data_IF_164268553274
#
_entry.id   IF_164268553274
#
_cell.length_a   1.000
_cell.length_b   1.000
_cell.length_c   1.000
_cell.angle_alpha   90.00
_cell.angle_beta   90.00
_cell.angle_gamma   90.00
#
_symmetry.space_group_name_H-M   'P 1'
#
loop_
_entity.id
_entity.type
_entity.pdbx_description
1 polymer ?
#
# COMPACT_ATOMS: atom_id res chain seq x y z
N UNK A 1 -13.34 -25.99 18.76
CA UNK A 1 -13.22 -26.49 17.44
C UNK A 1 -13.47 -25.68 16.41
N UNK A 2 -12.26 -25.63 15.79
CA UNK A 2 -11.61 -24.28 14.51
C UNK A 2 -12.47 -24.98 13.15
N UNK A 3 -13.73 -24.15 13.29
CA UNK A 3 -14.27 -24.54 11.54
C UNK A 3 -12.85 -24.24 10.10
N UNK A 4 -12.62 -25.12 10.01
CA UNK A 4 -11.94 -25.17 8.97
C UNK A 4 -12.82 -24.92 7.31
N UNK A 5 -13.77 -23.48 6.90
CA UNK A 5 -13.98 -23.62 6.02
C UNK A 5 -12.69 -23.84 4.81
N UNK A 6 -12.60 -24.94 4.00
CA UNK A 6 -12.36 -25.54 3.03
C UNK A 6 -12.90 -24.71 1.73
N UNK A 7 -12.72 -23.39 1.46
CA UNK A 7 -13.25 -22.86 0.29
C UNK A 7 -12.83 -23.40 -0.90
N UNK A 8 -12.72 -24.38 -1.49
CA UNK A 8 -11.73 -24.40 -3.37
C UNK A 8 -12.61 -23.54 -3.70
N UNK A 9 -12.47 -22.42 -4.07
CA UNK A 9 -12.92 -21.75 -5.04
C UNK A 9 -12.39 -21.81 -6.44
N UNK A 10 -12.74 -22.56 -7.42
CA UNK A 10 -12.43 -22.83 -8.59
C UNK A 10 -13.22 -21.49 -9.16
N UNK A 11 -12.88 -20.43 -9.91
CA UNK A 11 -13.70 -19.34 -10.54
C UNK A 11 -13.35 -18.00 -10.45
N UNK A 12 -13.22 -17.25 -11.66
CA UNK A 12 -13.03 -16.02 -11.98
C UNK A 12 -14.07 -15.15 -11.57
N UNK A 13 -13.82 -14.31 -10.40
CA UNK A 13 -14.97 -13.07 -9.79
C UNK A 13 -14.56 -11.86 -10.35
N UNK A 14 -15.61 -11.56 -11.24
CA UNK A 14 -15.26 -10.02 -11.42
C UNK A 14 -16.06 -9.09 -10.35
N UNK A 15 -15.57 -8.95 -8.69
CA UNK A 15 -15.57 -8.53 -7.71
C UNK A 15 -14.75 -6.95 -7.85
N UNK A 16 -15.64 -5.82 -7.26
CA UNK A 16 -15.05 -4.99 -6.99
C UNK A 16 -13.90 -4.86 -5.91
N UNK A 17 -13.65 -5.79 -4.93
CA UNK A 17 -12.66 -6.25 -4.17
C UNK A 17 -12.61 -7.67 -3.43
N UNK A 18 -11.90 -7.71 -3.36
CA UNK A 18 -11.72 -9.37 -3.08
C UNK A 18 -10.90 -9.47 -1.20
N UNK A 19 -11.39 -10.24 -0.22
CA UNK A 19 -10.68 -10.09 1.27
C UNK A 19 -11.16 -11.79 1.66
N UNK A 20 -9.73 -12.23 1.99
CA UNK A 20 -9.76 -13.53 2.56
C UNK A 20 -9.12 -13.65 4.13
N UNK A 21 -9.96 -14.00 4.81
CA UNK A 21 -9.38 -14.04 6.37
C UNK A 21 -9.81 -15.53 6.81
N UNK A 22 -8.78 -16.42 7.28
CA UNK A 22 -8.84 -17.46 7.90
C UNK A 22 -8.60 -18.49 6.62
N UNK A 23 -8.12 -18.45 5.58
CA UNK A 23 -8.21 -19.29 4.42
C UNK A 23 -7.25 -19.55 3.99
N UNK A 24 -7.21 -21.43 3.20
CA UNK A 24 -6.02 -22.01 2.67
C UNK A 24 -6.13 -21.88 1.26
N UNK A 25 -5.50 -20.85 0.70
CA UNK A 25 -6.23 -21.20 -0.97
C UNK A 25 -4.67 -21.88 -1.43
N UNK A 26 -5.36 -23.14 -2.08
CA UNK A 26 -4.48 -23.83 -2.94
C UNK A 26 -3.81 -23.31 -4.41
N UNK A 27 -4.45 -22.26 -5.30
CA UNK A 27 -4.15 -21.78 -6.24
C UNK A 27 -3.63 -20.25 -6.23
N UNK A 28 -4.52 -19.64 -6.80
CA UNK A 28 -3.74 -17.97 -6.92
C UNK A 28 -4.79 -17.40 -6.90
N UNK A 29 -5.08 -16.09 -6.12
CA UNK A 29 -5.92 -15.53 -5.66
C UNK A 29 -5.64 -13.86 -6.79
N UNK A 30 -7.13 -13.94 -7.34
CA UNK A 30 -6.51 -12.86 -8.84
C UNK A 30 -8.04 -12.06 -8.86
N UNK A 31 -7.58 -10.81 -8.20
CA UNK A 31 -8.61 -9.75 -8.48
C UNK A 31 -8.61 -8.48 -9.83
N UNK A 32 -9.61 -8.48 -10.64
CA UNK A 32 -9.82 -8.02 -11.99
C UNK A 32 -10.59 -6.62 -11.71
N UNK A 33 -10.16 -5.74 -11.54
CA UNK A 33 -11.40 -4.67 -11.48
C UNK A 33 -11.78 -3.28 -12.38
N UNK A 34 -12.69 -2.79 -12.37
CA UNK A 34 -13.01 -2.01 -13.07
C UNK A 34 -13.95 -0.34 -12.68
N UNK A 35 -13.45 -0.16 -11.96
CA UNK A 35 -14.33 1.46 -10.76
C UNK A 35 -14.50 2.27 -11.85
N UNK A 36 -15.61 3.19 -11.97
CA UNK A 36 -16.17 4.44 -12.69
C UNK A 36 -16.70 4.96 -11.85
N UNK A 37 -16.60 6.40 -11.75
CA UNK A 37 -18.20 7.02 -11.09
C UNK A 37 -18.27 6.67 -9.70
N UNK A 38 -17.82 6.28 -9.20
CA UNK A 38 -18.52 5.53 -7.71
C UNK A 38 -17.70 6.13 -6.89
N UNK A 39 -18.53 5.84 -5.51
CA UNK A 39 -18.41 5.98 -3.84
C UNK A 39 -18.41 4.98 -3.31
N UNK A 40 -17.48 4.54 -2.72
CA UNK A 40 -17.26 3.90 -1.28
C UNK A 40 -16.85 4.53 0.20
N UNK A 41 -17.91 4.43 1.25
CA UNK A 41 -17.57 5.12 2.01
C UNK A 41 -18.14 4.42 3.50
N UNK A 42 -17.16 4.27 4.55
CA UNK A 42 -17.39 3.56 5.62
C UNK A 42 -16.99 4.88 6.92
N UNK A 43 -18.13 4.88 7.39
CA UNK A 43 -18.22 6.39 8.58
C UNK A 43 -18.53 4.89 10.51
N UNK A 44 -17.43 5.30 11.86
CA UNK A 44 -17.92 4.62 12.74
C UNK A 44 -17.32 3.44 13.11
N UNK A 45 -16.19 2.94 14.34
CA UNK A 45 -15.61 2.31 14.86
C UNK A 45 -15.69 0.45 14.27
N UNK A 46 -14.40 0.94 13.37
CA UNK A 46 -13.64 -0.85 12.85
C UNK A 46 -13.85 -0.46 11.12
N UNK A 47 -13.68 0.52 10.92
CA UNK A 47 -13.63 0.54 9.42
C UNK A 47 -13.10 0.03 8.63
N UNK A 48 -13.39 0.00 7.40
CA UNK A 48 -12.68 -0.14 5.73
C UNK A 48 -13.48 -0.13 4.82
N UNK A 49 -12.89 0.34 4.05
CA UNK A 49 -13.34 0.91 2.32
C UNK A 49 -12.46 -0.12 1.65
N UNK A 50 -12.64 -0.92 0.52
CA UNK A 50 -11.63 -1.35 -0.06
C UNK A 50 -12.58 -1.73 -1.54
N UNK A 51 -12.10 -0.43 -2.31
CA UNK A 51 -12.25 -0.23 -3.93
C UNK A 51 -11.41 -0.82 -4.70
N UNK A 52 -11.55 -1.42 -5.82
CA UNK A 52 -10.21 -1.99 -6.43
C UNK A 52 -9.50 -3.02 -5.77
N UNK A 53 -9.32 -3.34 -4.78
CA UNK A 53 -8.17 -3.96 -3.57
C UNK A 53 -8.40 -5.29 -3.62
N UNK A 54 -7.26 -6.20 -2.93
CA UNK A 54 -6.98 -7.06 -2.72
C UNK A 54 -6.92 -7.14 -0.74
N UNK A 55 -7.30 -7.71 -0.20
CA UNK A 55 -7.06 -8.09 1.19
C UNK A 55 -6.91 -9.43 1.75
N UNK A 56 -5.87 -9.91 2.23
CA UNK A 56 -5.07 -11.06 2.77
C UNK A 56 -4.91 -11.19 4.30
N UNK A 57 -5.55 -11.55 5.15
CA UNK A 57 -5.53 -11.62 6.35
C UNK A 57 -5.64 -13.22 7.22
N UNK A 58 -4.65 -13.60 8.09
CA UNK A 58 -4.63 -14.52 8.73
C UNK A 58 -4.54 -16.22 7.63
N UNK A 59 -4.00 -16.10 6.49
CA UNK A 59 -4.40 -17.20 5.64
C UNK A 59 -2.77 -17.89 4.78
N UNK A 60 -2.80 -18.80 4.20
CA UNK A 60 -1.80 -19.22 3.32
C UNK A 60 -2.72 -19.54 1.99
N UNK A 61 -1.55 -18.73 1.19
CA UNK A 61 -2.00 -18.95 -0.30
C UNK A 61 -0.90 -19.45 -0.97
N UNK A 62 -0.98 -20.62 -1.80
CA UNK A 62 -0.11 -21.63 -2.58
C UNK A 62 0.38 -21.22 -3.88
N UNK A 63 -0.42 -20.16 -4.27
CA UNK A 63 -0.20 -19.09 -5.57
C UNK A 63 0.39 -17.90 -5.38
N UNK A 64 -0.12 -17.30 -6.23
CA UNK A 64 0.35 -16.00 -6.45
C UNK A 64 -0.95 -14.65 -6.25
N UNK A 65 -0.80 -14.29 -5.47
CA UNK A 65 -1.58 -13.03 -5.63
C UNK A 65 -1.71 -11.74 -6.28
N UNK A 66 -2.74 -11.85 -7.41
CA UNK A 66 -2.69 -10.52 -8.61
C UNK A 66 -4.12 -9.55 -8.33
N UNK A 67 -3.76 -8.35 -7.79
CA UNK A 67 -4.72 -7.00 -8.02
C UNK A 67 -4.47 -6.49 -9.69
N UNK A 68 -5.54 -6.78 -10.72
CA UNK A 68 -5.39 -5.34 -11.85
C UNK A 68 -6.47 -5.00 -11.30
N UNK A 69 -6.61 -3.19 -11.08
CA UNK A 69 -7.14 -2.60 -10.78
C UNK A 69 -6.95 -1.14 -11.54
N UNK A 70 -8.24 -0.59 -12.27
CA UNK A 70 -8.64 0.67 -12.75
C UNK A 70 -9.88 1.18 -12.03
N UNK A 71 -9.21 2.44 -11.41
CA UNK A 71 -10.31 3.11 -10.66
C UNK A 71 -9.96 4.96 -11.63
N UNK A 72 -11.51 5.18 -11.82
CA UNK A 72 -11.22 6.49 -12.40
C UNK A 72 -12.87 7.29 -11.25
N UNK A 73 -12.49 8.64 -11.68
CA UNK A 73 -13.49 9.44 -10.97
C UNK A 73 -14.32 8.79 -9.42
N UNK A 74 -14.08 8.37 -9.01
CA UNK A 74 -13.99 7.93 -7.64
C UNK A 74 -13.75 8.09 -6.31
N UNK A 75 -14.14 7.73 -5.41
CA UNK A 75 -14.07 8.29 -3.62
C UNK A 75 -13.97 6.90 -2.99
N UNK A 76 -13.29 6.83 -2.04
CA UNK A 76 -13.29 6.12 -1.34
C UNK A 76 -12.44 6.39 0.21
N UNK A 77 -13.48 6.53 1.25
CA UNK A 77 -13.02 7.41 2.39
C UNK A 77 -13.83 6.53 3.47
N UNK A 78 -12.43 6.53 4.61
CA UNK A 78 -12.99 5.98 5.79
C UNK A 78 -12.82 6.75 7.61
N UNK A 79 -14.07 6.93 8.01
CA UNK A 79 -14.23 8.31 8.54
C UNK A 79 -14.58 7.50 10.18
N UNK A 80 -13.91 7.33 11.16
CA UNK A 80 -14.51 7.37 12.58
C UNK A 80 -13.71 5.78 13.09
N UNK A 81 -12.91 5.51 13.93
CA UNK A 81 -12.53 4.36 14.79
C UNK A 81 -12.11 3.70 13.92
N UNK A 82 -10.59 2.79 14.30
CA UNK A 82 -10.25 1.47 13.60
C UNK A 82 -9.82 1.95 12.17
N UNK A 83 -10.04 2.73 11.57
CA UNK A 83 -10.73 3.03 9.68
C UNK A 83 -9.54 2.54 8.70
N UNK A 84 -9.54 2.08 7.81
CA UNK A 84 -8.38 1.72 6.24
C UNK A 84 -9.72 1.90 4.69
N UNK A 85 -9.36 3.04 4.64
CA UNK A 85 -9.54 3.16 3.00
C UNK A 85 -8.59 3.03 2.18
N UNK A 86 -8.85 1.35 1.23
CA UNK A 86 -8.09 1.23 0.41
C UNK A 86 -8.67 0.91 -1.51
N UNK A 87 -7.59 1.56 -1.97
CA UNK A 87 -7.90 1.68 -3.52
C UNK A 87 -7.13 1.23 -4.59
N UNK A 88 -7.45 0.22 -4.94
CA UNK A 88 -6.17 -0.09 -6.24
C UNK A 88 -5.30 -1.04 -5.46
N UNK A 89 -5.43 -0.84 -4.32
CA UNK A 89 -4.28 -1.97 -3.37
C UNK A 89 -4.11 -3.52 -2.85
N UNK A 90 -3.34 -3.63 -2.52
CA UNK A 90 -2.94 -5.19 -1.96
C UNK A 90 -2.50 -4.96 -0.47
N UNK A 91 -3.38 -5.52 0.16
CA UNK A 91 -3.10 -5.67 1.81
C UNK A 91 -2.97 -7.25 1.86
N UNK A 92 -1.39 -7.71 2.81
CA UNK A 92 -1.10 -8.97 3.46
C UNK A 92 -1.21 -9.09 4.66
N UNK A 93 -1.49 -9.22 5.84
CA UNK A 93 -1.46 -9.32 7.15
C UNK A 93 -1.85 -10.64 7.46
N UNK A 94 -0.25 -10.61 8.52
CA UNK A 94 -0.48 -12.32 9.45
C UNK A 94 -0.48 -13.18 8.14
N UNK A 95 -0.14 -13.67 7.29
CA UNK A 95 0.23 -14.34 6.27
C UNK A 95 0.96 -14.99 5.49
N UNK A 96 1.26 -16.01 4.61
CA UNK A 96 1.64 -16.39 4.35
C UNK A 96 1.72 -16.92 2.84
N UNK A 97 2.13 -16.47 1.57
CA UNK A 97 1.95 -16.37 0.47
C UNK A 97 3.31 -17.23 -0.63
N UNK A 98 3.12 -18.32 -1.38
CA UNK A 98 3.91 -19.13 -1.83
C UNK A 98 4.34 -19.16 -3.48
N UNK A 99 3.91 -17.55 -3.81
CA UNK A 99 3.68 -17.61 -4.85
C UNK A 99 4.43 -15.48 -4.98
N UNK A 100 4.35 -15.11 -6.16
CA UNK A 100 4.47 -13.72 -6.64
C UNK A 100 3.24 -12.88 -5.94
N UNK A 101 2.85 -11.72 -5.22
CA UNK A 101 2.51 -10.48 -4.87
C UNK A 101 2.42 -9.46 -5.94
N UNK A 102 1.10 -9.23 -6.49
CA UNK A 102 1.72 -8.41 -7.97
C UNK A 102 0.14 -6.94 -8.09
N UNK A 103 0.76 -6.23 -7.84
CA UNK A 103 -0.21 -4.87 -8.02
C UNK A 103 -0.25 -4.40 -9.19
N UNK A 104 -1.59 -4.25 -9.80
CA UNK A 104 -1.35 -3.42 -11.25
C UNK A 104 -2.34 -2.18 -10.87
N UNK A 105 -2.01 -1.41 -10.91
CA UNK A 105 -3.42 -0.19 -10.46
C UNK A 105 -3.20 0.81 -11.15
N UNK A 106 -4.35 0.95 -11.97
CA UNK A 106 -4.50 2.92 -12.59
C UNK A 106 -5.44 3.45 -11.71
N UNK A 107 -5.04 5.04 -11.31
CA UNK A 107 -6.35 5.12 -10.45
C UNK A 107 -6.20 6.85 -11.21
N UNK A 108 -7.49 7.29 -11.61
CA UNK A 108 -7.11 8.99 -12.01
C UNK A 108 -8.37 9.57 -11.51
N UNK A 109 -8.05 10.47 -11.49
CA UNK A 109 -9.25 11.41 -10.71
C UNK A 109 -10.22 11.20 -9.75
N UNK A 110 -9.44 10.70 -8.44
CA UNK A 110 -9.70 10.19 -7.30
C UNK A 110 -9.32 10.38 -5.81
N UNK A 111 -10.16 10.14 -5.20
CA UNK A 111 -9.98 10.46 -3.79
C UNK A 111 -9.99 9.46 -2.92
N UNK A 112 -9.05 8.98 -1.81
CA UNK A 112 -8.96 7.81 -0.79
C UNK A 112 -8.26 8.41 0.10
N UNK A 113 -9.43 8.78 1.21
CA UNK A 113 -9.32 9.38 2.47
C UNK A 113 -9.68 8.83 3.59
N UNK A 114 -8.68 8.40 4.38
CA UNK A 114 -9.16 7.77 5.73
C UNK A 114 -8.92 8.72 7.58
N UNK A 115 -10.12 9.12 8.01
CA UNK A 115 -10.28 10.43 9.13
C UNK A 115 -10.53 9.37 10.49
N UNK A 116 -10.10 9.90 11.56
CA UNK A 116 -10.26 9.32 12.89
C UNK A 116 -10.06 8.60 13.88
N UNK A 117 -8.76 7.91 14.04
CA UNK A 117 -8.63 6.90 14.90
C UNK A 117 -8.16 5.55 14.41
N UNK A 118 -7.16 5.36 13.69
CA UNK A 118 -7.07 3.78 13.59
C UNK A 118 -6.17 3.50 11.68
N UNK A 119 -6.06 5.04 11.20
CA UNK A 119 -6.56 5.35 9.83
C UNK A 119 -4.91 4.62 8.70
N UNK A 120 -5.39 4.13 7.57
CA UNK A 120 -5.01 3.24 7.00
C UNK A 120 -5.41 4.38 5.01
N UNK A 121 -4.66 5.16 4.76
CA UNK A 121 -5.27 5.59 3.18
C UNK A 121 -4.68 5.06 2.35
N UNK A 122 -4.88 3.74 1.41
CA UNK A 122 -4.03 2.91 0.37
C UNK A 122 -4.63 3.33 -0.82
N UNK A 123 -3.66 3.88 -1.92
CA UNK A 123 -4.07 4.24 -3.40
C UNK A 123 -3.02 3.64 -4.19
N UNK A 124 -2.84 2.41 -4.88
CA UNK A 124 -2.43 1.95 -5.88
C UNK A 124 -1.16 1.34 -5.32
N UNK A 125 -0.99 0.81 -3.76
CA UNK A 125 -0.33 0.35 -3.23
C UNK A 125 0.26 -0.96 -2.93
N UNK A 126 1.14 -1.20 -2.39
CA UNK A 126 0.96 -2.92 -1.77
C UNK A 126 1.14 -2.86 -0.04
N UNK A 127 0.98 -3.08 0.79
CA UNK A 127 1.15 -3.24 2.20
C UNK A 127 1.36 -4.57 2.79
N UNK A 128 2.72 -5.11 3.00
CA UNK A 128 2.88 -6.57 3.63
C UNK A 128 3.14 -6.18 5.00
N UNK A 129 2.62 -6.95 6.36
CA UNK A 129 2.62 -6.71 7.64
C UNK A 129 2.47 -8.37 8.56
N UNK A 130 3.75 -8.14 9.02
CA UNK A 130 4.27 -9.78 9.71
C UNK A 130 3.71 -11.12 8.85
N UNK A 131 4.21 -11.20 7.63
CA UNK A 131 4.31 -12.09 6.35
C UNK A 131 5.07 -12.55 6.24
N UNK A 132 5.23 -13.99 5.43
CA UNK A 132 6.09 -14.62 4.67
C UNK A 132 5.47 -14.96 2.81
N UNK A 133 6.81 -14.23 2.40
CA UNK A 133 6.43 -13.86 0.60
C UNK A 133 7.40 -15.18 0.11
N UNK A 134 7.14 -15.78 -0.09
CA UNK A 134 8.25 -16.48 -0.80
C UNK A 134 7.73 -16.53 -2.54
N UNK A 135 8.22 -15.09 -3.48
CA UNK A 135 8.30 -14.55 -4.36
C UNK A 135 8.42 -13.27 -4.62
N UNK A 136 8.38 -12.68 -5.90
CA UNK A 136 8.41 -11.55 -6.21
C UNK A 136 7.50 -10.64 -5.18
N UNK A 137 7.49 -9.28 -4.96
CA UNK A 137 6.57 -8.14 -4.73
C UNK A 137 6.33 -7.31 -5.61
N UNK A 138 5.76 -7.24 -6.57
CA UNK A 138 5.35 -6.09 -7.57
C UNK A 138 3.99 -5.06 -7.43
N UNK A 139 5.04 -3.97 -7.39
CA UNK A 139 3.51 -2.57 -7.36
C UNK A 139 4.34 -2.09 -8.50
N UNK A 140 3.15 -2.07 -10.01
CA UNK A 140 3.26 -1.06 -10.64
C UNK A 140 2.20 -0.44 -10.51
N UNK A 141 2.23 0.95 -10.78
CA UNK A 141 1.13 1.90 -9.77
C UNK A 141 1.13 3.00 -11.05
N UNK A 142 0.11 3.72 -11.22
CA UNK A 142 0.12 5.01 -11.85
C UNK A 142 -1.05 5.60 -11.79
N UNK A 143 -0.65 6.57 -10.81
CA UNK A 143 -1.68 7.31 -10.03
C UNK A 143 -1.61 8.40 -10.30
N UNK A 144 -3.10 9.38 -11.14
CA UNK A 144 -2.80 10.31 -11.66
C UNK A 144 -4.31 11.96 -11.19
N UNK A 145 -4.02 12.99 -11.21
CA UNK A 145 -5.06 13.95 -10.75
C UNK A 145 -5.93 13.40 -9.19
N UNK A 146 -5.24 13.08 -7.79
CA UNK A 146 -5.65 12.29 -7.26
C UNK A 146 -4.90 12.52 -5.77
N UNK A 147 -5.90 12.29 -4.67
CA UNK A 147 -5.72 12.92 -3.38
C UNK A 147 -5.77 11.44 -2.59
N UNK A 148 -4.88 11.44 -1.58
CA UNK A 148 -4.69 10.02 -0.72
C UNK A 148 -4.38 10.67 0.66
N UNK A 149 -5.56 10.44 1.57
CA UNK A 149 -5.27 12.05 2.31
C UNK A 149 -5.55 10.56 4.16
N UNK A 150 -5.04 11.33 4.91
CA UNK A 150 -5.06 10.20 6.67
C UNK A 150 -5.23 11.64 7.30
N UNK A 151 -6.07 11.30 8.44
CA UNK A 151 -6.16 12.50 9.44
C UNK A 151 -6.47 11.81 10.91
N UNK A 152 -5.73 12.22 11.31
CA UNK A 152 -6.32 12.16 13.15
C UNK A 152 -5.13 11.01 13.94
N UNK A 153 -5.60 9.89 14.42
CA UNK A 153 -4.85 8.98 15.28
C UNK A 153 -4.59 8.15 14.06
N UNK A 154 -3.18 7.65 14.02
CA UNK A 154 -3.16 6.19 13.50
C UNK A 154 -3.07 6.28 12.21
N UNK A 155 -1.88 7.04 11.24
CA UNK A 155 -2.02 7.52 10.50
C UNK A 155 -0.94 7.06 9.34
N UNK A 156 -1.50 6.27 8.26
CA UNK A 156 -0.50 5.91 6.97
C UNK A 156 -0.97 6.35 5.93
N UNK A 157 -0.55 6.97 5.04
CA UNK A 157 -1.02 7.15 3.87
C UNK A 157 -0.09 7.00 2.86
N UNK A 158 -0.62 5.98 1.63
CA UNK A 158 0.58 5.44 1.20
C UNK A 158 -0.19 5.54 -0.28
N UNK A 159 0.65 6.22 -1.23
CA UNK A 159 0.22 6.40 -2.83
C UNK A 159 1.15 5.84 -3.48
N UNK A 160 1.12 4.63 -4.29
CA UNK A 160 1.87 3.93 -5.63
C UNK A 160 3.19 3.50 -4.70
N UNK A 161 3.27 2.99 -3.78
CA UNK A 161 4.62 2.73 -2.32
C UNK A 161 3.92 1.31 -2.34
N UNK A 162 5.07 0.61 -1.78
CA UNK A 162 5.49 -0.72 -1.20
C UNK A 162 5.89 -1.00 0.31
N UNK A 163 4.88 -1.07 1.08
CA UNK A 163 5.56 -1.05 2.90
C UNK A 163 5.53 -2.43 3.16
N UNK A 164 7.02 -2.67 3.55
CA UNK A 164 6.93 -4.43 4.33
C UNK A 164 7.17 -3.84 5.57
N UNK A 165 6.75 -4.70 6.65
CA UNK A 165 6.55 -3.99 8.34
C UNK A 165 6.63 -5.30 8.78
N UNK A 166 7.73 -5.79 9.71
CA UNK A 166 7.75 -7.06 10.25
C UNK A 166 7.55 -8.16 10.15
N UNK A 167 7.87 -8.41 8.37
CA UNK A 167 7.50 -9.48 7.42
C UNK A 167 9.20 -10.44 6.90
N UNK A 168 9.13 -11.25 6.24
CA UNK A 168 10.06 -11.51 5.35
C UNK A 168 9.35 -12.32 4.21
N UNK A 169 10.77 -11.70 2.84
CA UNK A 169 10.30 -11.63 1.40
C UNK A 169 11.24 -12.40 1.04
N UNK A 170 11.33 -13.17 0.42
CA UNK A 170 11.88 -14.46 -0.88
C UNK A 170 11.96 -14.40 -2.11
N UNK A 171 12.42 -12.73 -2.29
CA UNK A 171 12.43 -12.50 -3.47
C UNK A 171 12.40 -10.77 -3.76
N UNK A 172 12.72 -10.47 -4.93
CA UNK A 172 12.49 -9.27 -4.88
C UNK A 172 11.29 -8.06 -4.50
N UNK A 173 12.01 -7.16 -3.70
CA UNK A 173 10.85 -5.90 -3.80
C UNK A 173 10.71 -5.36 -5.20
N UNK A 174 10.08 -4.92 -5.76
CA UNK A 174 9.87 -4.07 -7.13
C UNK A 174 8.55 -2.91 -6.90
N UNK A 175 9.04 -1.52 -7.09
CA UNK A 175 8.22 -0.75 -6.96
C UNK A 175 8.54 0.04 -8.47
N UNK A 176 7.09 0.34 -9.41
CA UNK A 176 7.20 0.53 -10.53
C UNK A 176 5.95 1.77 -10.32
N UNK A 177 6.40 2.97 -9.94
CA UNK A 177 5.34 3.80 -9.58
C UNK A 177 5.47 5.39 -10.62
N UNK A 178 3.91 5.79 -10.92
CA UNK A 178 3.91 7.03 -11.80
C UNK A 178 3.07 7.75 -10.89
N UNK A 179 3.67 9.06 -10.31
CA UNK A 179 2.50 9.58 -9.63
C UNK A 179 2.54 10.92 -10.10
N UNK A 180 1.56 11.67 -10.76
CA UNK A 180 1.42 13.05 -11.35
C UNK A 180 0.01 13.11 -10.69
N UNK A 181 0.26 14.84 -10.77
CA UNK A 181 -0.56 16.25 -10.67
C UNK A 181 -1.05 15.35 -8.84
N UNK A 182 -0.99 15.10 -7.89
CA UNK A 182 -1.27 14.31 -7.09
C UNK A 182 -0.84 15.11 -5.37
N UNK A 183 -1.83 14.44 -4.71
CA UNK A 183 -1.56 14.70 -2.85
C UNK A 183 -1.53 13.55 -2.36
N UNK A 184 -0.22 13.40 -1.20
CA UNK A 184 -0.35 12.27 -0.57
C UNK A 184 -0.46 12.93 0.96
N UNK A 185 -1.24 12.65 1.93
CA UNK A 185 -1.10 13.62 3.13
C UNK A 185 -1.69 12.48 4.19
N UNK A 186 -1.06 13.22 5.38
CA UNK A 186 -1.07 12.06 6.99
C UNK A 186 -0.83 13.43 7.89
N UNK A 187 -1.95 13.85 8.59
CA UNK A 187 -2.13 14.48 9.06
C UNK A 187 -2.15 14.36 10.74
N UNK A 188 -1.74 14.50 11.97
CA UNK A 188 -2.21 14.39 13.17
C UNK A 188 -1.05 13.40 14.04
N UNK A 189 -1.33 12.13 14.84
CA UNK A 189 -0.36 11.47 15.42
C UNK A 189 -0.37 10.17 14.84
N UNK A 190 1.56 10.03 14.44
CA UNK A 190 1.88 8.75 14.33
C UNK A 190 1.90 8.87 12.55
N UNK A 191 1.92 9.65 12.20
CA UNK A 191 1.99 10.41 10.31
C UNK A 191 3.47 9.21 9.90
N UNK A 192 2.53 8.69 8.66
CA UNK A 192 3.63 8.02 7.64
C UNK A 192 2.69 8.54 6.04
N UNK A 193 3.53 9.61 5.43
CA UNK A 193 2.95 9.67 4.31
C UNK A 193 3.83 8.97 3.34
N UNK A 194 3.75 8.22 2.55
CA UNK A 194 4.97 7.42 1.42
C UNK A 194 4.16 7.84 0.17
N UNK A 195 4.85 8.13 -0.80
CA UNK A 195 4.40 8.79 -2.22
C UNK A 195 5.26 7.90 -3.20
N UNK A 196 5.15 6.67 -3.64
CA UNK A 196 5.91 6.67 -4.85
C UNK A 196 7.16 5.54 -4.15
N UNK A 197 7.45 5.22 -3.36
CA UNK A 197 8.29 4.92 -2.03
C UNK A 197 8.41 3.27 -2.31
N UNK A 198 9.55 2.75 -1.75
CA UNK A 198 9.73 1.72 -0.65
C UNK A 198 10.05 1.67 0.20
N UNK A 199 9.49 0.74 1.00
CA UNK A 199 9.63 1.46 3.21
C UNK A 199 9.73 -0.06 3.60
N UNK A 200 11.25 -0.40 4.42
CA UNK A 200 10.60 -1.89 4.89
C UNK A 200 11.64 -1.49 6.30
N UNK A 201 10.52 -2.04 7.18
CA UNK A 201 10.76 -1.56 8.70
C UNK A 201 10.69 -3.03 9.37
N UNK A 202 11.32 -3.56 10.09
CA UNK A 202 11.83 -4.51 11.01
C UNK A 202 11.70 -5.80 10.53
N UNK A 203 12.34 -6.03 8.94
CA UNK A 203 11.75 -6.91 8.11
C UNK A 203 13.05 -7.81 7.08
N UNK A 204 13.07 -9.30 6.98
CA UNK A 204 13.99 -9.62 6.15
C UNK A 204 13.81 -9.44 4.54
N UNK A 205 14.30 -9.23 3.48
CA UNK A 205 14.34 -9.28 2.33
C UNK A 205 15.75 -10.03 1.72
N UNK A 206 15.12 -11.12 1.14
CA UNK A 206 16.49 -12.29 0.09
C UNK A 206 16.02 -12.22 -0.82
N UNK A 207 16.61 -10.99 -2.00
CA UNK A 207 16.21 -10.49 -2.92
C UNK A 207 16.95 -8.99 -3.13
N UNK A 208 16.52 -8.30 -4.65
CA UNK A 208 16.79 -6.65 -4.35
C UNK A 208 15.55 -6.30 -4.18
N UNK A 209 16.08 -5.01 -3.63
CA UNK A 209 15.05 -3.53 -3.60
C UNK A 209 15.01 -3.13 -4.42
N UNK A 210 14.11 -2.48 -5.69
CA UNK A 210 14.07 -2.11 -6.89
C UNK A 210 13.24 -0.70 -6.43
N UNK A 211 13.44 0.57 -6.65
CA UNK A 211 12.35 1.14 -7.01
C UNK A 211 12.50 2.36 -8.16
N UNK A 212 11.49 2.20 -8.81
CA UNK A 212 11.68 3.23 -9.89
C UNK A 212 9.98 3.95 -10.06
N UNK A 213 10.74 5.16 -9.26
CA UNK A 213 9.43 5.63 -9.47
C UNK A 213 9.56 7.63 -9.94
N UNK A 214 8.53 7.88 -10.74
CA UNK A 214 8.43 9.23 -11.31
C UNK A 214 7.36 9.75 -10.81
N UNK A 215 7.81 10.94 -10.05
CA UNK A 215 6.79 11.88 -9.00
C UNK A 215 6.57 12.72 -9.83
N UNK A 216 5.93 13.50 -10.33
CA UNK A 216 5.74 15.24 -11.01
C UNK A 216 4.75 15.41 -10.45
N UNK A 217 4.53 17.38 -10.09
CA UNK A 217 3.26 18.06 -9.91
C UNK A 217 3.04 17.86 -8.62
N UNK A 218 3.66 16.88 -7.44
CA UNK A 218 2.61 15.96 -6.42
C UNK A 218 3.13 16.65 -4.97
N UNK A 219 2.33 16.51 -4.02
CA UNK A 219 2.80 16.67 -2.83
C UNK A 219 2.57 15.57 -1.97
N UNK A 220 3.27 15.29 -1.28
CA UNK A 220 3.86 14.41 -0.11
C UNK A 220 3.97 15.28 1.22
N UNK A 221 3.28 14.90 2.12
CA UNK A 221 2.76 16.06 3.38
C UNK A 221 2.36 15.03 4.92
N UNK A 222 3.80 15.22 5.39
CA UNK A 222 3.12 14.40 6.91
C UNK A 222 3.18 15.63 8.18
N UNK A 223 2.65 16.24 8.95
CA UNK A 223 1.95 17.26 9.36
C UNK A 223 1.92 16.86 11.01
N UNK A 224 2.35 17.10 12.20
CA UNK A 224 2.10 16.74 13.42
C UNK A 224 2.98 16.28 14.46
N UNK A 225 2.81 15.01 14.89
CA UNK A 225 3.74 14.10 16.14
C UNK A 225 4.16 12.96 15.28
N UNK A 226 5.73 12.62 14.93
CA UNK A 226 6.42 11.12 13.78
C UNK A 226 6.35 11.30 13.41
N UNK A 227 6.36 12.48 12.50
CA UNK A 227 6.30 12.84 10.72
C UNK A 227 7.37 11.63 9.95
N UNK A 228 7.07 11.19 9.32
CA UNK A 228 7.97 10.46 8.33
C UNK A 228 7.44 10.69 6.86
N UNK A 229 7.59 11.94 6.07
CA UNK A 229 7.46 11.97 4.80
C UNK A 229 8.13 11.37 3.42
N UNK A 230 8.23 10.24 2.44
CA UNK A 230 8.87 9.45 2.13
C UNK A 230 8.22 9.63 0.25
N UNK A 231 9.07 10.30 -0.14
CA UNK A 231 8.45 10.58 -1.66
C UNK A 231 10.11 9.93 -2.89
N UNK A 232 9.09 9.24 -3.30
CA UNK A 232 10.14 8.66 -4.38
C UNK A 232 11.66 8.18 -3.73
N UNK A 233 11.79 7.46 -1.98
CA UNK A 233 12.64 7.41 -2.11
C UNK A 233 12.82 5.40 -1.20
N UNK A 234 13.81 4.99 -1.20
CA UNK A 234 14.04 3.71 -0.54
C UNK A 234 14.50 3.73 1.02
N UNK A 235 13.58 3.22 2.07
CA UNK A 235 14.09 3.40 3.50
C UNK A 235 14.04 1.99 3.94
N UNK A 236 15.13 1.78 4.25
CA UNK A 236 15.27 0.36 5.07
C UNK A 236 15.55 0.74 6.77
N UNK A 237 14.60 0.18 7.55
CA UNK A 237 15.15 0.47 9.25
C UNK A 237 14.90 -0.44 9.71
N UNK A 238 16.23 -1.28 10.59
CA UNK A 238 15.88 -2.07 11.56
C UNK A 238 15.45 -3.63 10.60
N UNK A 239 16.38 -3.61 9.21
CA UNK A 239 16.01 -4.49 8.52
C UNK A 239 17.04 -4.83 7.38
N UNK A 240 17.15 -6.53 6.82
CA UNK A 240 18.32 -7.10 6.27
C UNK A 240 17.62 -7.44 5.25
N UNK A 241 18.74 -6.75 3.85
CA UNK A 241 18.77 -7.23 2.67
C UNK A 241 19.62 -8.02 2.24
N UNK A 242 19.66 -8.54 1.74
CA UNK A 242 20.39 -9.62 0.81
C UNK A 242 20.35 -9.38 -0.42
N UNK A 243 20.93 -8.65 -1.21
CA UNK A 243 21.12 -8.33 -2.42
C UNK A 243 20.93 -6.74 -2.76
N UNK A 244 21.10 -6.26 -4.13
CA UNK A 244 21.01 -4.88 -4.31
C UNK A 244 20.30 -4.36 -3.99
N UNK A 245 20.19 -2.72 -3.88
CA UNK A 245 19.01 -1.81 -3.17
C UNK A 245 19.37 -0.87 -4.33
N UNK A 246 18.07 -0.60 -5.19
CA UNK A 246 18.31 0.29 -6.45
C UNK A 246 17.25 1.68 -6.12
N UNK A 247 17.31 3.00 -6.16
CA UNK A 247 17.00 3.89 -5.93
C UNK A 247 16.75 4.35 -7.43
N UNK A 248 16.23 4.41 -8.55
CA UNK A 248 15.63 5.33 -10.00
C UNK A 248 15.17 5.84 -9.95
N UNK A 249 14.82 7.41 -9.11
CA UNK A 249 13.42 7.74 -9.02
C UNK A 249 13.62 9.58 -9.61
N UNK A 250 12.84 9.80 -10.32
CA UNK A 250 12.22 10.88 -11.06
C UNK A 250 11.64 11.80 -9.98
N UNK A 251 11.91 12.96 -9.23
CA UNK A 251 10.80 13.57 -8.70
C UNK A 251 11.06 15.36 -9.33
N UNK A 252 10.09 15.55 -9.76
CA UNK A 252 9.93 16.71 -10.93
C UNK A 252 8.76 17.68 -10.10
N UNK A 253 8.84 18.60 -10.09
CA UNK A 253 8.05 20.04 -9.47
C UNK A 253 6.66 19.52 -8.66
N UNK A 254 7.60 18.81 -7.51
CA UNK A 254 6.81 18.33 -6.39
C UNK A 254 7.48 18.85 -5.10
N UNK A 255 6.98 18.17 -3.99
CA UNK A 255 7.40 18.92 -2.65
C UNK A 255 6.88 17.87 -1.77
N UNK A 256 8.29 17.16 -1.15
CA UNK A 256 8.16 16.63 0.29
C UNK A 256 7.94 17.33 1.47
N UNK A 257 7.40 16.91 2.27
CA UNK A 257 7.34 18.19 3.32
C UNK A 257 6.71 17.48 4.58
N UNK A 258 7.30 17.13 5.51
CA UNK A 258 7.67 16.98 7.09
C UNK A 258 7.48 17.95 8.18
N UNK A 259 6.18 18.16 8.97
CA UNK A 259 6.32 19.12 9.90
C UNK A 259 5.54 19.25 11.25
N UNK A 260 6.13 19.58 12.29
CA UNK A 260 6.09 19.54 13.53
C UNK A 260 7.16 18.56 14.35
N UNK A 261 7.12 17.76 15.27
CA UNK A 261 7.92 16.61 16.08
C UNK A 261 8.36 15.70 15.49
N UNK A 262 9.63 15.78 15.58
CA UNK A 262 10.39 14.10 14.85
C UNK A 262 10.24 13.85 13.47
N UNK A 263 10.60 14.66 12.72
CA UNK A 263 10.82 14.85 11.43
C UNK A 263 11.41 14.56 10.29
N UNK A 264 10.89 12.99 9.30
CA UNK A 264 11.93 12.60 8.63
C UNK A 264 11.73 13.10 6.97
N UNK A 265 12.23 13.61 5.73
CA UNK A 265 11.46 14.27 5.32
C UNK A 265 12.35 13.57 3.54
N UNK A 266 12.36 12.42 3.52
CA UNK A 266 13.62 11.64 2.61
C UNK A 266 12.69 11.60 1.12
N UNK A 267 13.39 12.56 -0.18
CA UNK A 267 12.96 12.98 -1.31
C UNK A 267 13.99 12.30 -1.86
N UNK A 268 13.78 11.31 -2.94
CA UNK A 268 14.50 10.62 -3.97
C UNK A 268 15.84 9.71 -3.41
N UNK A 269 15.92 9.74 -2.07
CA UNK A 269 17.44 9.35 -1.84
C UNK A 269 17.04 7.35 -1.29
N UNK A 270 17.92 7.10 -0.62
CA UNK A 270 18.31 5.61 0.04
C UNK A 270 18.87 5.49 1.51
N UNK A 271 18.02 5.03 2.54
CA UNK A 271 18.43 5.51 3.79
C UNK A 271 18.21 3.79 3.99
N UNK A 272 19.03 3.42 5.03
CA UNK A 272 19.30 2.25 5.27
C UNK A 272 19.96 2.63 6.90
N UNK A 273 19.31 2.06 7.93
CA UNK A 273 19.17 2.12 9.59
C UNK A 273 19.01 0.53 10.27
#
# INVERSE_FOLDING_TARGET
MKKIIALTIFGLFVLTSISFAGSNVKGAVINKSNVKDAANIAIGQDNKANMGSVKIKNSSVKGAVINQSNVKNAANIAIGQSNKANMGTVNIEQSAVKGAVINKSNVKDAANIAIGQGNKANMGSVNIEKSAIRGAVINQSNVKNAANIAIGQGNKANMGSVNIEQSAVKGAVINQSNVKDSANIAIGQGNKANMGSVNIEQSAVKGAVINKSNVKNAANIAIGQGNTANMGSVNINNSAVKGAVINQSNVKDAANIAIGQGNTANMGSVEIE
#
